data_IF_404933578174
#
_entry.id   IF_404933578174
#
_cell.length_a   1.000
_cell.length_b   1.000
_cell.length_c   1.000
_cell.angle_alpha   90.00
_cell.angle_beta   90.00
_cell.angle_gamma   90.00
#
_symmetry.space_group_name_H-M   'P 1'
#
loop_
_entity.id
_entity.type
_entity.pdbx_description
1 polymer ?
#
# COMPACT_ATOMS: atom_id res chain seq x y z
N UNK A 1 -33.72 2.62 -11.99
CA UNK A 1 -33.51 1.18 -11.69
C UNK A 1 -33.15 1.00 -13.08
N UNK A 2 -32.49 0.48 -12.69
CA UNK A 2 -31.20 0.00 -13.54
C UNK A 2 -31.26 -2.13 -13.15
N UNK A 3 -31.75 -2.78 -13.55
CA UNK A 3 -32.18 -4.30 -13.90
C UNK A 3 -30.53 -4.47 -13.63
N UNK A 4 -30.15 -5.67 -12.54
CA UNK A 4 -28.63 -5.70 -12.40
C UNK A 4 -28.56 -6.92 -13.13
N UNK A 5 -27.88 -6.68 -14.18
CA UNK A 5 -27.91 -7.85 -14.98
C UNK A 5 -26.65 -8.42 -14.79
N UNK A 6 -26.69 -10.31 -14.12
CA UNK A 6 -26.00 -10.72 -14.09
C UNK A 6 -25.12 -11.36 -15.45
N UNK A 7 -24.16 -10.98 -15.16
CA UNK A 7 -22.75 -11.42 -16.19
C UNK A 7 -22.51 -12.97 -15.93
N UNK A 8 -22.29 -13.04 -17.15
CA UNK A 8 -22.37 -14.78 -17.42
C UNK A 8 -21.22 -14.96 -18.06
N UNK A 9 -20.13 -16.63 -17.36
CA UNK A 9 -19.12 -17.00 -17.62
C UNK A 9 -19.31 -17.54 -18.71
N UNK A 10 -18.95 -17.94 -20.20
CA UNK A 10 -18.69 -19.14 -20.66
C UNK A 10 -17.59 -19.42 -20.96
N UNK A 11 -17.90 -20.83 -20.97
CA UNK A 11 -16.67 -21.78 -20.81
C UNK A 11 -16.61 -22.31 -22.39
N UNK A 12 -15.43 -22.64 -22.87
CA UNK A 12 -15.42 -23.15 -24.43
C UNK A 12 -14.50 -24.03 -24.05
N UNK A 13 -14.26 -25.55 -24.95
CA UNK A 13 -13.57 -26.44 -25.27
C UNK A 13 -13.54 -26.43 -26.67
N UNK A 14 -12.77 -25.66 -27.53
CA UNK A 14 -12.96 -25.56 -28.67
C UNK A 14 -12.51 -26.88 -29.70
N UNK A 15 -12.24 -27.60 -29.49
CA UNK A 15 -11.88 -28.57 -29.74
C UNK A 15 -11.21 -28.96 -31.01
N UNK A 16 -10.73 -29.62 -31.85
CA UNK A 16 -10.29 -29.41 -33.29
C UNK A 16 -9.67 -28.00 -33.39
N UNK A 17 -10.48 -27.08 -33.41
CA UNK A 17 -10.59 -25.66 -34.31
C UNK A 17 -10.64 -23.87 -33.26
N UNK A 18 -9.90 -24.24 -32.83
CA UNK A 18 -9.36 -23.31 -31.89
C UNK A 18 -9.33 -21.52 -32.38
N UNK A 19 -8.65 -21.95 -33.11
CA UNK A 19 -8.50 -20.16 -33.98
C UNK A 19 -9.57 -20.11 -34.09
N UNK A 20 -10.99 -21.00 -35.19
CA UNK A 20 -11.73 -20.70 -35.28
C UNK A 20 -12.81 -20.08 -34.47
N UNK A 21 -12.60 -20.51 -33.48
CA UNK A 21 -13.63 -20.27 -32.06
C UNK A 21 -12.98 -19.27 -31.70
N UNK A 22 -12.17 -18.78 -31.58
CA UNK A 22 -11.66 -17.91 -30.89
C UNK A 22 -12.25 -16.31 -31.60
N UNK A 23 -11.82 -16.69 -33.15
CA UNK A 23 -12.46 -15.47 -33.69
C UNK A 23 -13.73 -15.34 -33.85
N UNK A 24 -14.72 -16.79 -33.71
CA UNK A 24 -15.62 -16.48 -33.94
C UNK A 24 -16.53 -15.95 -32.33
N UNK A 25 -15.95 -15.81 -31.36
CA UNK A 25 -16.24 -15.25 -30.04
C UNK A 25 -16.14 -13.38 -30.19
N UNK A 26 -14.74 -13.20 -30.47
CA UNK A 26 -14.70 -12.15 -30.92
C UNK A 26 -15.83 -11.60 -32.17
N UNK A 27 -15.84 -12.42 -33.07
CA UNK A 27 -16.88 -11.56 -34.28
C UNK A 27 -18.48 -11.23 -33.54
N UNK A 28 -18.47 -12.29 -32.55
CA UNK A 28 -20.25 -12.27 -31.67
C UNK A 28 -19.65 -11.63 -30.30
N UNK A 29 -19.04 -10.57 -30.18
CA UNK A 29 -18.79 -9.59 -29.37
C UNK A 29 -18.03 -10.16 -28.20
N UNK A 30 -17.47 -10.54 -28.11
CA UNK A 30 -16.52 -11.16 -26.94
C UNK A 30 -15.40 -10.07 -26.44
N UNK A 31 -15.10 -9.19 -25.36
CA UNK A 31 -14.41 -8.03 -25.39
C UNK A 31 -13.12 -8.95 -25.46
N UNK A 32 -12.72 -9.96 -24.25
CA UNK A 32 -11.71 -10.61 -23.98
C UNK A 32 -11.80 -12.16 -23.68
N UNK A 33 -10.68 -12.67 -24.10
CA UNK A 33 -11.06 -14.06 -23.91
C UNK A 33 -9.90 -14.38 -22.74
N UNK A 34 -10.04 -15.43 -21.69
CA UNK A 34 -8.91 -15.53 -20.79
C UNK A 34 -8.73 -17.70 -21.65
N UNK A 35 -7.65 -17.70 -21.53
CA UNK A 35 -6.87 -19.08 -21.78
C UNK A 35 -6.66 -19.81 -20.04
N UNK A 36 -7.61 -21.31 -20.06
CA UNK A 36 -7.64 -21.79 -18.72
C UNK A 36 -7.38 -23.34 -18.80
N UNK A 37 -6.04 -23.92 -18.79
CA UNK A 37 -5.71 -24.94 -20.11
C UNK A 37 -6.06 -25.00 -20.83
N UNK A 38 -7.00 -26.30 -21.38
CA UNK A 38 -7.48 -26.08 -22.61
C UNK A 38 -9.06 -25.43 -23.42
N UNK A 39 -9.27 -24.90 -22.14
CA UNK A 39 -10.65 -24.01 -22.17
C UNK A 39 -10.22 -22.60 -22.53
N UNK A 40 -11.23 -22.33 -23.40
CA UNK A 40 -11.25 -20.63 -23.36
C UNK A 40 -12.21 -20.22 -22.84
N UNK A 41 -12.42 -19.00 -21.78
CA UNK A 41 -13.17 -18.17 -20.68
C UNK A 41 -13.34 -17.34 -21.28
N UNK A 42 -14.41 -16.61 -21.72
CA UNK A 42 -14.80 -14.92 -21.61
C UNK A 42 -16.29 -14.76 -20.44
N UNK A 43 -16.46 -13.44 -20.78
CA UNK A 43 -17.66 -12.96 -19.49
C UNK A 43 -18.68 -12.05 -20.06
N UNK A 44 -20.13 -12.41 -20.60
CA UNK A 44 -20.78 -11.30 -21.26
C UNK A 44 -21.60 -11.04 -20.18
N UNK A 45 -22.39 -9.62 -20.26
CA UNK A 45 -23.05 -8.87 -19.68
C UNK A 45 -24.76 -9.37 -19.29
N UNK A 46 -24.93 -10.44 -20.02
CA UNK A 46 -26.21 -10.90 -19.34
C UNK A 46 -26.67 -12.43 -20.42
N UNK A 47 -27.50 -13.16 -20.03
CA UNK A 47 -27.39 -14.68 -20.61
C UNK A 47 -28.14 -14.95 -22.27
N UNK A 48 -28.76 -13.51 -22.83
CA UNK A 48 -29.00 -13.86 -23.92
C UNK A 48 -27.37 -13.63 -25.14
N UNK A 49 -26.56 -12.60 -24.28
CA UNK A 49 -24.83 -12.35 -25.32
C UNK A 49 -24.07 -13.76 -25.26
N UNK A 50 -24.52 -14.56 -23.71
CA UNK A 50 -23.94 -15.60 -23.71
C UNK A 50 -24.53 -16.84 -24.89
N UNK A 51 -25.52 -16.62 -24.63
CA UNK A 51 -26.46 -17.89 -25.82
C UNK A 51 -25.69 -17.06 -27.17
N UNK A 52 -25.57 -16.30 -27.57
CA UNK A 52 -24.94 -15.35 -28.77
C UNK A 52 -23.52 -16.75 -29.06
N UNK A 53 -22.61 -15.80 -28.20
CA UNK A 53 -21.59 -16.69 -27.90
C UNK A 53 -21.30 -18.84 -28.25
N UNK A 54 -22.26 -19.08 -27.54
CA UNK A 54 -22.58 -20.55 -27.60
C UNK A 54 -22.48 -20.99 -29.03
N UNK A 55 -23.89 -20.16 -29.26
CA UNK A 55 -24.30 -20.83 -30.94
C UNK A 55 -22.84 -20.59 -32.05
N UNK A 56 -21.90 -19.04 -31.52
CA UNK A 56 -21.13 -18.89 -32.53
C UNK A 56 -19.78 -19.94 -32.29
N UNK A 57 -19.58 -20.38 -31.43
CA UNK A 57 -18.16 -21.34 -30.62
C UNK A 57 -18.92 -22.98 -31.55
N UNK A 58 -19.78 -23.23 -31.35
CA UNK A 58 -20.84 -24.35 -31.71
C UNK A 58 -20.71 -24.40 -33.31
N UNK A 59 -21.26 -23.82 -33.93
CA UNK A 59 -20.91 -22.74 -35.49
C UNK A 59 -19.89 -22.97 -36.08
N UNK A 60 -18.76 -22.48 -35.56
CA UNK A 60 -17.15 -22.57 -35.77
C UNK A 60 -16.53 -24.09 -35.16
N UNK A 61 -17.26 -25.27 -34.29
CA UNK A 61 -16.17 -26.42 -33.91
C UNK A 61 -17.41 -27.18 -33.86
N UNK A 62 -18.02 -28.20 -34.87
CA UNK A 62 -18.96 -29.22 -34.27
C UNK A 62 -18.54 -30.05 -33.06
N UNK A 63 -17.11 -30.48 -33.06
CA UNK A 63 -16.42 -30.95 -31.20
C UNK A 63 -16.43 -30.37 -30.55
N UNK A 64 -16.85 -28.73 -30.38
CA UNK A 64 -16.72 -27.66 -29.20
C UNK A 64 -17.59 -28.30 -28.15
N UNK A 65 -17.24 -28.14 -26.99
CA UNK A 65 -18.26 -28.32 -25.96
C UNK A 65 -18.11 -27.37 -24.97
N UNK A 66 -19.47 -26.52 -24.78
CA UNK A 66 -19.62 -25.12 -24.20
C UNK A 66 -20.68 -25.01 -22.85
N UNK A 67 -20.66 -24.90 -21.94
CA UNK A 67 -20.55 -24.48 -20.19
C UNK A 67 -20.90 -22.93 -20.37
N UNK A 68 -22.03 -22.27 -19.53
CA UNK A 68 -22.51 -21.38 -19.14
C UNK A 68 -22.77 -21.20 -17.70
N UNK A 69 -22.03 -20.30 -16.87
CA UNK A 69 -22.28 -20.07 -15.37
C UNK A 69 -22.83 -18.52 -15.14
N UNK A 70 -23.77 -18.54 -14.31
CA UNK A 70 -24.13 -17.12 -13.90
C UNK A 70 -22.46 -16.78 -13.04
N UNK A 71 -21.78 -15.45 -13.82
CA UNK A 71 -20.97 -15.28 -12.68
C UNK A 71 -21.43 -14.91 -11.28
N UNK A 72 -20.84 -15.75 -10.24
CA UNK A 72 -21.13 -15.08 -9.19
C UNK A 72 -20.75 -13.28 -9.02
N UNK A 73 -21.70 -12.81 -8.64
CA UNK A 73 -22.48 -11.39 -8.08
C UNK A 73 -21.21 -11.54 -6.65
N UNK A 74 -19.44 -11.67 -6.76
CA UNK A 74 -18.25 -11.53 -6.15
C UNK A 74 -18.08 -10.02 -6.18
N UNK A 75 -19.12 -9.61 -4.59
CA UNK A 75 -18.35 -8.41 -4.10
C UNK A 75 -17.07 -7.66 -4.32
N UNK A 76 -16.49 -7.98 -5.06
CA UNK A 76 -14.51 -7.64 -5.22
C UNK A 76 -14.32 -6.63 -4.04
N UNK A 77 -15.15 -5.73 -3.71
CA UNK A 77 -14.69 -4.81 -2.78
C UNK A 77 -15.15 -4.78 -1.68
N UNK A 78 -15.69 -6.35 -0.94
CA UNK A 78 -15.71 -6.66 0.32
C UNK A 78 -14.48 -7.96 -0.14
N UNK A 79 -14.33 -8.92 -1.11
CA UNK A 79 -14.00 -10.07 -0.99
C UNK A 79 -12.02 -9.36 -0.34
N UNK A 80 -11.46 -8.52 -0.98
CA UNK A 80 -10.30 -8.30 -0.75
C UNK A 80 -10.17 -8.23 0.16
N UNK A 81 -10.90 -7.60 1.42
CA UNK A 81 -10.92 -7.00 3.02
C UNK A 81 -10.86 -8.64 3.34
N UNK A 82 -11.12 -9.40 3.28
CA UNK A 82 -10.87 -10.75 3.79
C UNK A 82 -9.28 -11.08 3.75
N UNK A 83 -8.82 -10.48 3.34
CA UNK A 83 -7.28 -10.90 3.63
C UNK A 83 -6.46 -9.98 3.72
N UNK A 84 -7.14 -8.85 4.70
CA UNK A 84 -6.41 -8.18 5.38
C UNK A 84 -6.74 -8.46 6.97
N UNK A 85 -6.11 -8.67 7.44
CA UNK A 85 -6.08 -8.20 9.54
C UNK A 85 -5.28 -7.21 9.99
N UNK A 86 -5.65 -7.04 11.26
CA UNK A 86 -5.05 -5.63 12.39
C UNK A 86 -3.60 -6.54 12.49
N UNK A 87 -2.69 -5.91 12.48
CA UNK A 87 -1.65 -6.02 12.76
C UNK A 87 -1.12 -5.25 14.24
N UNK A 88 -0.55 -6.07 14.74
CA UNK A 88 0.11 -6.02 16.52
C UNK A 88 1.47 -5.76 16.40
N UNK A 89 1.47 -4.50 16.59
CA UNK A 89 3.33 -3.91 16.97
C UNK A 89 3.53 -3.54 17.93
N UNK A 90 4.19 -4.29 18.56
CA UNK A 90 4.22 -3.33 20.08
C UNK A 90 3.21 -3.37 20.58
N UNK A 91 3.48 -2.33 21.21
CA UNK A 91 2.38 -1.39 22.03
C UNK A 91 1.33 -0.66 21.26
N UNK A 92 1.12 -0.62 19.92
CA UNK A 92 0.26 -0.37 18.59
C UNK A 92 -0.38 -1.49 17.61
N UNK A 93 -1.39 -1.31 17.08
CA UNK A 93 -2.42 -1.85 16.52
C UNK A 93 -2.32 -0.94 15.05
N UNK A 94 -2.29 -2.00 14.01
CA UNK A 94 -2.42 -0.95 12.75
C UNK A 94 -3.73 -1.51 12.55
N UNK A 95 -4.70 -1.09 11.95
CA UNK A 95 -5.92 -1.65 11.25
C UNK A 95 -6.92 -1.28 10.28
N UNK A 96 -7.66 -1.68 9.90
CA UNK A 96 -8.76 -1.25 8.49
C UNK A 96 -9.87 -0.48 9.61
N UNK A 97 -10.70 0.30 9.10
CA UNK A 97 -11.99 0.85 9.68
C UNK A 97 -12.48 -0.43 10.60
N UNK A 98 -13.04 -1.38 9.31
CA UNK A 98 -13.69 -2.77 9.48
C UNK A 98 -13.59 -3.37 10.69
N UNK A 99 -12.10 -3.21 11.26
CA UNK A 99 -11.64 -4.35 12.12
C UNK A 99 -10.96 -3.62 13.78
N UNK A 100 -11.19 -2.24 13.72
CA UNK A 100 -10.90 -1.25 14.49
C UNK A 100 -11.97 -0.71 15.80
N UNK A 101 -13.40 -1.64 15.85
CA UNK A 101 -14.66 -1.30 16.54
C UNK A 101 -14.11 -1.99 18.30
N UNK A 102 -13.16 -3.12 18.54
CA UNK A 102 -13.04 -3.41 19.61
C UNK A 102 -11.52 -3.08 19.72
N UNK A 103 -10.99 -2.52 19.20
CA UNK A 103 -9.00 -1.63 19.56
C UNK A 103 -9.52 -0.71 20.44
N UNK A 104 -8.52 -0.63 20.88
CA UNK A 104 -8.07 0.96 22.09
C UNK A 104 -8.16 2.23 21.33
N UNK A 105 -8.60 2.80 21.10
CA UNK A 105 -8.43 4.10 20.39
C UNK A 105 -7.13 4.54 20.54
N UNK A 106 -6.43 4.89 21.74
CA UNK A 106 -5.32 5.73 22.30
C UNK A 106 -4.00 4.67 21.32
N UNK A 107 -4.10 3.24 21.51
CA UNK A 107 -3.04 2.68 20.60
C UNK A 107 -3.42 2.15 19.46
N UNK A 108 -4.70 2.20 19.17
CA UNK A 108 -4.68 2.01 17.60
C UNK A 108 -4.68 2.77 16.37
N UNK A 109 -4.08 2.55 15.38
CA UNK A 109 -4.00 3.33 13.94
C UNK A 109 -4.36 2.65 13.05
N UNK A 110 -5.95 3.50 13.11
CA UNK A 110 -7.13 3.22 11.99
C UNK A 110 -6.57 3.73 11.05
N UNK A 111 -6.45 2.87 9.32
CA UNK A 111 -6.23 3.53 8.20
C UNK A 111 -6.80 3.22 7.33
N UNK A 112 -7.57 3.57 6.59
CA UNK A 112 -8.45 3.17 5.30
C UNK A 112 -7.85 3.23 4.24
N UNK A 113 -7.42 1.71 3.32
CA UNK A 113 -6.85 1.40 2.56
C UNK A 113 -7.50 2.08 1.12
N UNK A 114 -6.51 2.55 0.47
CA UNK A 114 -6.67 3.51 -0.72
C UNK A 114 -6.02 3.38 -1.52
N UNK A 115 -5.63 4.36 -2.53
CA UNK A 115 -4.37 4.59 -3.62
C UNK A 115 -2.98 4.90 -2.85
N UNK A 116 -3.34 5.32 -1.83
CA UNK A 116 -1.66 5.87 -1.19
C UNK A 116 -0.95 4.51 -0.17
N UNK A 117 0.04 4.58 -0.60
CA UNK A 117 0.37 3.44 0.08
C UNK A 117 0.52 3.57 1.54
N UNK A 118 0.92 2.21 2.44
CA UNK A 118 0.90 2.38 3.71
C UNK A 118 -0.34 2.11 4.78
N UNK A 119 -0.96 1.28 3.87
CA UNK A 119 -1.92 0.36 4.60
C UNK A 119 -1.81 -0.26 6.71
N UNK A 120 -0.28 -0.46 6.28
CA UNK A 120 -0.03 -1.17 7.54
C UNK A 120 0.79 -2.66 7.51
N UNK A 121 0.15 -3.26 6.18
CA UNK A 121 0.42 -4.65 5.92
C UNK A 121 1.52 -4.80 5.47
N UNK A 122 2.49 -3.63 5.07
CA UNK A 122 3.75 -4.18 3.88
C UNK A 122 4.88 -4.36 5.07
N UNK A 123 5.52 -5.42 5.07
CA UNK A 123 7.33 -5.06 6.15
C UNK A 123 8.02 -3.84 6.63
N UNK A 124 8.05 -2.78 5.58
CA UNK A 124 8.77 -1.65 5.72
C UNK A 124 8.19 -1.14 6.82
N UNK A 125 6.88 -0.92 6.46
CA UNK A 125 6.04 -0.23 7.59
C UNK A 125 5.63 -0.67 8.83
N UNK A 126 5.81 -2.26 8.85
CA UNK A 126 5.98 -2.52 10.21
C UNK A 126 7.25 -2.59 11.05
N UNK A 127 8.02 -2.50 10.34
CA UNK A 127 9.49 -2.25 10.71
C UNK A 127 9.92 -1.18 10.97
N UNK A 128 9.20 0.30 10.41
CA UNK A 128 9.39 1.73 11.15
C UNK A 128 8.55 1.80 12.41
N UNK A 129 7.29 1.19 12.79
CA UNK A 129 6.49 1.39 13.54
C UNK A 129 6.67 0.37 14.62
N UNK A 130 7.65 -1.03 14.56
CA UNK A 130 8.65 -1.55 15.65
C UNK A 130 9.86 -0.47 16.27
N UNK A 131 10.73 -0.05 15.29
CA UNK A 131 11.55 0.77 15.51
C UNK A 131 11.01 2.15 15.93
N UNK A 132 9.96 3.18 15.63
CA UNK A 132 9.66 4.36 16.50
C UNK A 132 9.26 4.38 17.97
N UNK A 133 8.91 3.26 18.20
CA UNK A 133 8.64 2.58 20.08
C UNK A 133 9.81 3.03 20.53
N UNK A 134 10.85 2.78 20.13
CA UNK A 134 12.18 2.86 20.93
C UNK A 134 12.96 4.13 21.18
N UNK A 135 12.23 4.81 19.80
CA UNK A 135 12.71 6.39 19.57
C UNK A 135 12.20 7.29 19.41
N UNK A 136 10.83 7.13 19.77
CA UNK A 136 9.99 8.36 19.38
C UNK A 136 9.36 8.98 21.27
N UNK A 137 9.45 9.86 21.78
CA UNK A 137 9.14 10.07 22.98
C UNK A 137 8.21 11.32 23.43
N UNK A 138 7.47 11.73 24.03
CA UNK A 138 6.15 12.66 24.49
C UNK A 138 6.89 13.87 24.40
N UNK A 139 5.87 14.16 23.56
CA UNK A 139 6.80 15.76 23.29
C UNK A 139 7.93 15.95 22.35
N UNK A 140 8.00 15.04 21.21
CA UNK A 140 8.78 15.45 20.07
C UNK A 140 8.12 16.00 19.17
N UNK A 141 9.20 16.56 18.10
CA UNK A 141 8.25 17.11 16.87
C UNK A 141 9.15 16.00 16.06
N UNK A 142 8.49 15.37 15.08
CA UNK A 142 8.78 14.50 14.06
C UNK A 142 8.41 15.18 12.74
N UNK A 143 9.18 14.89 12.02
CA UNK A 143 8.57 14.39 10.23
C UNK A 143 9.22 13.27 10.06
N UNK A 144 7.76 12.95 9.25
CA UNK A 144 7.51 11.72 7.99
C UNK A 144 7.63 12.08 7.02
N UNK A 145 8.77 11.68 5.83
CA UNK A 145 9.18 12.05 4.39
C UNK A 145 8.32 10.69 3.56
N UNK A 146 7.63 11.32 2.78
CA UNK A 146 6.76 10.45 1.72
C UNK A 146 5.74 9.74 2.58
N UNK A 147 4.92 10.19 3.38
CA UNK A 147 3.71 9.89 4.03
C UNK A 147 2.93 9.25 3.81
N UNK A 148 2.60 9.07 2.57
CA UNK A 148 1.79 8.17 1.88
C UNK A 148 0.08 8.58 2.51
N UNK A 149 -0.11 7.14 3.04
CA UNK A 149 -1.29 7.60 4.06
C UNK A 149 -1.20 7.85 5.49
N UNK A 150 -0.30 8.75 5.58
CA UNK A 150 -0.29 9.36 7.34
C UNK A 150 0.53 8.09 7.95
N UNK A 151 0.51 7.12 7.98
CA UNK A 151 0.32 5.80 9.02
C UNK A 151 1.73 6.10 10.27
N UNK A 152 2.83 6.52 9.67
CA UNK A 152 4.13 6.32 10.44
C UNK A 152 3.71 7.90 11.03
N UNK A 153 3.08 8.92 10.51
CA UNK A 153 3.45 9.97 10.90
C UNK A 153 1.63 9.85 12.62
N UNK A 154 1.01 8.99 11.97
CA UNK A 154 -0.20 8.50 13.28
C UNK A 154 0.26 7.93 14.23
N UNK A 155 1.31 7.06 13.97
CA UNK A 155 1.78 6.51 15.08
C UNK A 155 2.77 7.56 15.88
N UNK A 156 3.13 8.29 15.05
CA UNK A 156 4.58 9.14 16.21
C UNK A 156 3.14 10.33 16.83
N UNK A 157 2.41 10.66 16.51
CA UNK A 157 1.34 11.19 17.55
C UNK A 157 0.52 10.03 18.45
N UNK A 158 0.37 9.39 18.08
CA UNK A 158 0.16 7.75 19.37
C UNK A 158 0.88 7.57 19.91
N UNK A 159 2.35 7.63 19.81
CA UNK A 159 3.28 7.76 20.81
C UNK A 159 4.04 8.76 21.60
N UNK A 160 3.20 9.45 21.38
CA UNK A 160 3.29 11.00 22.18
C UNK A 160 4.02 12.01 21.35
N UNK A 161 4.49 12.24 19.97
CA UNK A 161 5.14 13.54 19.72
C UNK A 161 4.07 14.42 19.68
N UNK A 162 4.17 15.42 19.87
CA UNK A 162 3.68 16.89 20.38
C UNK A 162 2.92 17.73 18.84
N UNK A 163 3.75 17.15 17.90
CA UNK A 163 4.16 17.73 16.34
C UNK A 163 4.62 16.89 15.40
N UNK A 164 4.33 16.47 14.63
CA UNK A 164 4.37 15.99 13.30
C UNK A 164 4.13 16.51 12.29
N UNK A 165 5.11 16.83 10.92
CA UNK A 165 4.77 17.34 9.52
C UNK A 165 5.19 15.73 9.07
N UNK A 166 3.73 15.34 8.52
CA UNK A 166 3.44 14.22 7.02
C UNK A 166 3.68 14.71 5.73
N UNK A 167 5.00 14.65 5.14
CA UNK A 167 4.91 15.62 3.99
C UNK A 167 5.13 14.63 2.99
N UNK A 168 4.31 14.44 1.49
CA UNK A 168 3.78 14.02 0.81
C UNK A 168 3.78 14.78 -0.38
N UNK A 169 4.91 13.76 -1.32
CA UNK A 169 4.97 14.47 -2.82
C UNK A 169 3.82 14.93 -3.75
N UNK A 170 3.09 13.20 -3.43
CA UNK A 170 1.90 13.06 -4.30
C UNK A 170 0.78 13.30 -4.10
N UNK A 171 0.20 14.35 -5.02
CA UNK A 171 -0.68 15.11 -4.64
C UNK A 171 -2.22 13.96 -4.17
N UNK A 172 -1.94 12.84 -5.13
CA UNK A 172 -3.39 12.07 -5.23
C UNK A 172 -3.28 11.23 -3.84
N UNK A 173 -2.29 11.16 -2.70
CA UNK A 173 -2.13 10.54 -1.35
C UNK A 173 -2.84 11.56 -0.28
N UNK A 174 -2.82 12.69 -0.50
CA UNK A 174 -2.84 14.04 0.31
C UNK A 174 -4.25 13.76 0.88
N UNK A 175 -5.22 13.89 -0.05
CA UNK A 175 -6.55 13.65 0.76
C UNK A 175 -6.57 12.19 1.90
N UNK A 176 -5.95 10.84 1.29
CA UNK A 176 -6.60 10.07 1.84
C UNK A 176 -5.55 9.89 3.31
N UNK A 177 -4.39 10.72 3.05
CA UNK A 177 -3.83 11.22 4.48
C UNK A 177 -4.37 12.20 5.72
N UNK A 178 -4.67 13.21 4.89
CA UNK A 178 -6.03 13.94 5.84
C UNK A 178 -6.96 13.39 6.67
N UNK A 179 -7.74 12.20 6.07
CA UNK A 179 -8.89 12.15 6.18
C UNK A 179 -8.45 10.69 7.43
N UNK A 180 -7.40 9.97 7.06
CA UNK A 180 -6.49 8.88 8.34
C UNK A 180 -6.71 9.66 9.25
N UNK A 181 -5.57 11.03 9.36
CA UNK A 181 -5.14 11.98 10.64
C UNK A 181 -6.53 11.94 11.27
N UNK A 182 -7.87 12.71 10.50
CA UNK A 182 -8.82 12.51 11.30
C UNK A 182 -9.62 12.13 11.73
N UNK A 183 -9.55 10.78 11.11
CA UNK A 183 -9.84 9.29 11.38
C UNK A 183 -9.32 9.19 13.15
N UNK A 184 -8.13 9.05 13.16
CA UNK A 184 -7.63 8.57 14.62
C UNK A 184 -7.31 9.75 15.78
N UNK A 185 -8.21 10.59 15.46
CA UNK A 185 -8.09 11.60 16.09
C UNK A 185 -6.63 12.98 16.13
N UNK A 186 -6.02 12.59 15.64
CA UNK A 186 -4.83 13.40 15.56
C UNK A 186 -4.49 14.62 14.82
N UNK A 187 -5.29 15.37 14.53
CA UNK A 187 -5.31 16.59 13.33
C UNK A 187 -4.93 17.74 14.28
N UNK A 188 -4.89 17.76 15.55
CA UNK A 188 -4.24 18.45 16.66
C UNK A 188 -2.84 18.54 16.62
N UNK A 189 -2.05 17.27 15.92
CA UNK A 189 -0.46 16.97 16.36
C UNK A 189 0.25 16.82 15.01
N UNK A 190 -0.62 16.31 13.82
CA UNK A 190 -0.22 15.91 12.91
C UNK A 190 -0.37 17.12 11.46
N UNK A 191 -0.02 17.49 10.84
CA UNK A 191 -0.03 18.61 9.59
C UNK A 191 0.44 17.53 8.18
N UNK A 192 -0.98 17.58 8.24
CA UNK A 192 -0.17 17.38 5.74
C UNK A 192 0.35 17.91 5.27
N UNK A 193 1.05 18.21 4.59
CA UNK A 193 1.78 19.14 3.68
C UNK A 193 2.37 18.22 2.50
N UNK A 194 1.80 18.73 1.28
CA UNK A 194 2.05 18.22 0.08
C UNK A 194 3.50 19.05 -0.55
N UNK A 195 4.41 17.97 -0.57
CA UNK A 195 5.75 18.92 -1.54
C UNK A 195 6.42 17.75 -1.14
N UNK A 196 7.96 18.57 -2.21
CA UNK A 196 9.85 17.59 -1.53
C UNK A 196 9.61 18.09 -0.30
N UNK A 197 9.60 16.90 0.25
CA UNK A 197 10.66 16.57 1.36
C UNK A 197 12.29 17.22 1.43
N UNK A 198 13.16 17.11 0.40
CA UNK A 198 14.52 18.08 0.17
C UNK A 198 14.40 19.47 0.37
N UNK A 199 12.99 20.22 0.13
CA UNK A 199 12.92 21.56 0.56
C UNK A 199 11.87 21.77 1.65
N UNK A 200 11.08 21.09 2.05
CA UNK A 200 10.11 21.22 3.51
C UNK A 200 10.70 20.77 4.40
N UNK A 201 11.32 19.67 4.60
CA UNK A 201 11.99 19.38 5.74
C UNK A 201 12.75 20.60 6.45
N UNK A 202 13.69 21.15 5.32
CA UNK A 202 14.28 22.43 5.76
C UNK A 202 13.03 23.71 6.93
N UNK A 203 12.10 23.46 6.81
CA UNK A 203 10.88 24.80 7.23
C UNK A 203 9.86 24.03 8.44
N UNK A 204 10.37 22.50 8.81
CA UNK A 204 9.84 22.50 10.07
C UNK A 204 11.13 22.03 11.07
N UNK A 205 12.25 21.98 10.21
CA UNK A 205 13.75 22.02 11.76
C UNK A 205 13.43 22.77 12.66
N UNK A 206 13.92 22.86 13.94
CA UNK A 206 14.74 21.26 14.13
C UNK A 206 13.81 20.20 14.85
N UNK A 207 13.81 18.88 13.96
CA UNK A 207 12.96 18.07 14.89
C UNK A 207 13.66 16.76 15.43
N UNK A 208 13.22 16.50 16.40
CA UNK A 208 13.74 15.38 16.83
C UNK A 208 13.64 13.91 16.28
N UNK A 209 12.77 13.31 15.43
CA UNK A 209 12.83 12.46 14.56
C UNK A 209 12.64 12.57 13.17
N UNK A 210 13.18 11.83 12.63
CA UNK A 210 13.09 11.55 10.98
C UNK A 210 12.59 10.03 10.82
N UNK A 211 11.18 9.89 9.77
CA UNK A 211 11.02 8.38 9.42
C UNK A 211 10.95 9.05 7.94
N UNK A 212 11.38 8.15 7.33
CA UNK A 212 11.38 7.71 5.79
C UNK A 212 11.33 6.40 5.31
N UNK A 213 9.85 5.89 4.98
CA UNK A 213 9.90 4.56 4.33
C UNK A 213 9.52 5.24 2.74
N UNK A 214 10.74 5.04 2.17
CA UNK A 214 11.11 5.03 0.41
C UNK A 214 12.24 4.57 0.02
N UNK A 215 12.68 4.51 -1.15
CA UNK A 215 13.37 3.81 -1.79
C UNK A 215 14.65 4.02 -1.64
N UNK A 216 15.59 3.44 -1.46
CA UNK A 216 16.81 3.86 -1.19
C UNK A 216 17.71 4.81 -1.99
N UNK A 217 17.96 5.16 -2.63
CA UNK A 217 18.22 5.94 -3.91
C UNK A 217 17.43 7.29 -3.29
N UNK A 218 16.80 7.35 -2.93
CA UNK A 218 15.96 9.14 -2.71
C UNK A 218 16.44 8.64 -0.94
N UNK A 219 16.40 7.79 -0.43
CA UNK A 219 16.97 8.30 1.09
C UNK A 219 18.42 8.86 1.09
N UNK A 220 19.31 8.14 -0.03
CA UNK A 220 20.72 8.83 0.17
C UNK A 220 20.44 10.10 -0.31
N UNK A 221 20.01 10.67 -1.10
CA UNK A 221 19.85 12.06 -1.26
C UNK A 221 19.18 12.86 -0.13
N UNK A 222 18.85 12.43 0.21
CA UNK A 222 17.77 13.60 1.53
C UNK A 222 18.69 13.06 2.60
N UNK A 223 19.75 12.45 2.62
CA UNK A 223 20.71 12.11 4.28
C UNK A 223 21.23 13.09 4.73
N UNK A 224 22.06 14.36 3.88
CA UNK A 224 22.48 15.69 3.92
C UNK A 224 21.15 16.94 4.68
N UNK A 225 19.97 16.43 3.88
CA UNK A 225 18.57 17.41 4.94
C UNK A 225 18.40 17.08 6.02
N UNK A 226 18.46 15.90 6.17
CA UNK A 226 17.97 15.43 7.50
C UNK A 226 18.74 15.53 8.38
N UNK A 227 20.49 15.40 7.93
CA UNK A 227 21.30 15.75 9.20
C UNK A 227 21.11 17.49 9.52
N UNK A 228 20.52 18.10 8.75
CA UNK A 228 20.57 19.62 8.92
C UNK A 228 19.41 20.25 9.92
N UNK A 229 18.17 19.02 9.81
CA UNK A 229 17.21 19.10 10.38
C UNK A 229 17.34 18.92 11.64
N UNK A 230 18.05 17.59 11.86
CA UNK A 230 17.96 17.12 13.05
C UNK A 230 18.40 17.90 14.60
N UNK A 231 17.59 17.89 15.48
CA UNK A 231 17.90 18.37 16.45
C UNK A 231 19.49 17.48 17.04
N UNK A 232 19.87 18.07 18.49
CA UNK A 232 21.66 17.42 18.51
C UNK A 232 21.33 15.99 18.87
N UNK A 233 20.62 15.07 19.65
CA UNK A 233 20.03 13.75 20.13
C UNK A 233 18.74 13.47 18.71
N UNK A 234 18.97 14.11 18.09
CA UNK A 234 17.70 13.48 16.78
C UNK A 234 18.27 12.28 16.30
N UNK A 235 17.08 11.02 15.77
CA UNK A 235 17.01 10.29 15.02
C UNK A 235 16.48 9.60 13.99
N UNK A 236 16.90 9.56 12.57
CA UNK A 236 16.48 9.18 11.60
C UNK A 236 16.07 7.49 11.63
N UNK A 237 14.69 7.68 11.00
CA UNK A 237 14.49 5.69 10.77
C UNK A 237 14.16 5.70 9.46
N UNK A 238 15.31 5.14 9.02
CA UNK A 238 14.84 4.63 7.08
C UNK A 238 14.35 3.09 7.42
N UNK A 239 13.46 3.36 5.78
CA UNK A 239 13.18 1.83 5.06
C UNK A 239 13.00 1.90 4.19
N UNK A 240 12.09 0.92 3.50
CA UNK A 240 12.26 0.94 1.65
C UNK A 240 13.15 0.49 0.93
N UNK A 241 14.00 -0.12 2.08
CA UNK A 241 15.04 -0.45 1.52
C UNK A 241 15.40 -2.18 1.78
N UNK A 242 15.44 -2.77 0.29
CA UNK A 242 15.79 -4.30 0.03
C UNK A 242 17.20 -4.41 0.79
N UNK A 243 17.10 -5.79 1.61
CA UNK A 243 17.88 -6.30 2.08
C UNK A 243 18.92 -6.50 1.52
N UNK A 244 19.36 -6.70 0.19
CA UNK A 244 20.16 -7.12 -0.97
C UNK A 244 20.92 -5.84 -0.90
N UNK A 245 20.10 -4.38 -1.08
CA UNK A 245 20.91 -2.76 -0.93
C UNK A 245 21.66 -2.72 0.13
N UNK A 246 21.22 -3.74 1.54
CA UNK A 246 21.92 -2.84 3.23
C UNK A 246 23.33 -2.49 3.28
N UNK A 247 23.94 -3.46 2.82
CA UNK A 247 25.54 -3.07 2.32
C UNK A 247 26.21 -1.75 1.59
N UNK A 248 24.95 -1.46 0.26
CA UNK A 248 25.39 -0.11 -0.30
C UNK A 248 24.67 1.22 0.88
N UNK A 249 23.58 0.51 1.36
CA UNK A 249 23.58 1.64 1.94
C UNK A 249 24.15 2.02 3.50
N UNK A 250 24.82 1.35 4.02
CA UNK A 250 25.44 0.97 5.07
C UNK A 250 27.16 1.80 5.10
N UNK A 251 27.58 1.27 3.37
CA UNK A 251 28.19 2.32 3.32
C UNK A 251 28.22 4.18 3.34
N UNK A 252 26.87 4.03 2.61
CA UNK A 252 26.80 5.45 2.15
C UNK A 252 26.50 6.29 3.18
N UNK A 253 25.85 5.54 4.82
CA UNK A 253 25.60 5.96 5.75
C UNK A 253 27.10 6.14 6.23
N UNK A 254 28.11 5.27 6.77
CA UNK A 254 28.97 5.56 7.16
C UNK A 254 29.97 6.69 6.29
N UNK A 255 29.73 6.83 5.06
CA UNK A 255 30.29 7.95 4.37
C UNK A 255 30.12 9.80 4.80
N UNK A 256 28.84 9.57 4.78
CA UNK A 256 28.12 10.48 5.19
C UNK A 256 27.86 11.23 6.88
N UNK A 257 28.58 10.02 7.82
CA UNK A 257 28.98 10.10 8.94
C UNK A 257 27.78 9.70 9.66
N UNK A 258 27.01 9.01 9.47
CA UNK A 258 25.76 8.42 9.74
C UNK A 258 26.42 7.03 11.19
N UNK A 259 25.89 6.72 11.79
CA UNK A 259 25.57 5.64 12.72
C UNK A 259 24.48 4.70 12.77
N UNK A 260 24.10 3.33 12.70
CA UNK A 260 23.24 2.64 13.00
C UNK A 260 23.33 2.54 14.50
N UNK A 261 22.19 2.74 14.74
CA UNK A 261 22.08 2.48 16.83
C UNK A 261 20.90 0.76 16.47
N UNK A 262 20.08 0.79 15.23
CA UNK A 262 19.11 -0.13 15.73
C UNK A 262 18.79 -0.60 14.14
N UNK A 263 18.49 -2.19 14.15
CA UNK A 263 17.71 -2.52 12.85
C UNK A 263 16.61 -2.94 12.99
N UNK A 264 16.00 -3.65 11.86
CA UNK A 264 14.92 -4.75 11.73
C UNK A 264 14.47 -5.31 10.26
N UNK A 265 14.52 -6.49 10.22
CA UNK A 265 14.50 -7.52 9.69
C UNK A 265 13.52 -8.18 9.14
N UNK A 266 12.41 -8.17 7.77
CA UNK A 266 11.41 -8.71 7.84
C UNK A 266 11.05 -8.99 6.32
N UNK A 267 11.02 -10.34 5.83
CA UNK A 267 11.22 -10.94 4.83
C UNK A 267 12.25 -10.28 4.02
N UNK A 268 12.49 -9.71 2.64
CA UNK A 268 13.46 -9.06 1.96
C UNK A 268 13.67 -7.78 2.30
N UNK A 269 13.23 -7.20 3.41
CA UNK A 269 13.03 -5.92 3.86
C UNK A 269 14.18 -5.36 4.73
N UNK A 270 14.50 -4.41 4.76
CA UNK A 270 15.62 -3.78 5.63
C UNK A 270 15.10 -2.50 6.21
N UNK A 271 15.21 -2.16 7.65
CA UNK A 271 14.86 -0.86 8.17
C UNK A 271 16.14 -0.58 9.21
N UNK A 272 16.44 0.65 9.72
CA UNK A 272 17.49 0.78 10.29
C UNK A 272 16.55 2.37 11.11
N UNK A 273 17.42 2.75 12.63
CA UNK A 273 17.78 3.55 12.80
C UNK A 273 18.69 4.05 12.87
N UNK A 274 19.47 5.25 13.26
CA UNK A 274 20.32 6.02 12.44
C UNK A 274 20.32 7.00 13.10
N UNK A 275 22.20 7.41 13.53
CA UNK A 275 21.93 8.61 14.20
C UNK A 275 23.27 9.17 13.57
N UNK A 276 23.70 10.84 14.18
CA UNK A 276 24.77 11.21 14.43
C UNK A 276 25.71 10.89 15.04
N UNK A 277 27.08 10.48 14.00
CA UNK A 277 28.23 10.09 14.97
C UNK A 277 29.09 11.13 15.57
#
# INVERSE_FOLDING_TARGET
MSENGSWVTVRVHPGSRREEVIAALFAQGAQGIQEVGESIVTQVPSQADADLLVCAALAASSDAVVSTAPLPNVDWSEQWKQGIHAQVLGGLTVAPPWLAGDLDPERSIVIEPGMAFGTGEHATTRGVIRLMQNVVRPGDRVADLGSGSAVLAIAAAKLGARYVAAIELDHDAIENAEQNVARNNVANRVVVVEGDASTLLALVAPVRVVTANIISSVLIELLPVIELSLDEDGRAILSGILAEEREMMIRSLDDSGWRIEAEDHEDIWWSATIARR
#
